data_IF_204243417017
#
_entry.id   IF_204243417017
#
_cell.length_a   1.000
_cell.length_b   1.000
_cell.length_c   1.000
_cell.angle_alpha   90.00
_cell.angle_beta   90.00
_cell.angle_gamma   90.00
#
_symmetry.space_group_name_H-M   'P 1'
#
loop_
_entity.id
_entity.type
_entity.pdbx_description
1 polymer ?
#
# COMPACT_ATOMS: atom_id res chain seq x y z
N UNK A 1 21.40 -23.92 -8.08
CA UNK A 1 20.69 -23.54 -8.56
C UNK A 1 19.66 -22.96 -8.31
N UNK A 2 18.82 -23.35 -6.76
CA UNK A 2 17.90 -22.23 -6.01
C UNK A 2 18.53 -20.82 -5.52
N UNK A 3 19.95 -21.44 -5.00
CA UNK A 3 20.53 -20.24 -4.03
C UNK A 3 20.71 -19.02 -5.18
N UNK A 4 21.11 -18.88 -6.84
CA UNK A 4 21.41 -18.15 -7.60
C UNK A 4 20.06 -17.93 -7.95
N UNK A 5 19.53 -17.95 -8.44
CA UNK A 5 17.97 -17.30 -8.68
C UNK A 5 17.22 -16.65 -7.50
N UNK A 6 17.71 -17.25 -6.36
CA UNK A 6 17.25 -16.33 -5.06
C UNK A 6 18.35 -15.35 -4.88
N UNK A 7 19.67 -15.40 -5.21
CA UNK A 7 20.08 -13.95 -5.15
C UNK A 7 19.90 -12.77 -6.58
N UNK A 8 19.71 -13.35 -7.83
CA UNK A 8 18.91 -12.07 -8.65
C UNK A 8 17.79 -11.76 -7.85
N UNK A 9 16.44 -12.54 -7.61
CA UNK A 9 16.03 -12.16 -6.90
C UNK A 9 15.82 -11.18 -6.33
N UNK A 10 16.93 -11.44 -5.10
CA UNK A 10 16.84 -10.68 -3.85
C UNK A 10 17.75 -8.96 -4.31
N UNK A 11 18.62 -9.32 -5.15
CA UNK A 11 19.26 -8.10 -5.87
C UNK A 11 18.17 -7.33 -6.63
N UNK A 12 17.33 -8.24 -7.31
CA UNK A 12 16.42 -7.58 -8.07
C UNK A 12 15.40 -6.74 -7.44
N UNK A 13 15.08 -7.25 -6.47
CA UNK A 13 13.88 -6.61 -4.95
C UNK A 13 15.03 -5.39 -4.34
N UNK A 14 16.21 -6.06 -4.15
CA UNK A 14 16.75 -4.30 -3.04
C UNK A 14 16.68 -3.13 -4.70
N UNK A 15 17.53 -3.66 -5.24
CA UNK A 15 17.39 -1.66 -6.57
C UNK A 15 15.81 -1.58 -6.84
N UNK A 16 14.71 -2.32 -6.86
CA UNK A 16 13.48 -1.84 -6.86
C UNK A 16 13.52 -1.33 -5.91
N UNK A 17 13.67 -1.69 -4.88
CA UNK A 17 13.24 -0.81 -3.53
C UNK A 17 13.86 0.21 -2.91
N UNK A 18 15.24 0.05 -3.67
CA UNK A 18 15.68 2.14 -3.37
C UNK A 18 15.28 2.92 -4.90
N UNK A 19 14.69 2.58 -5.61
CA UNK A 19 14.28 3.08 -6.54
C UNK A 19 12.86 3.90 -6.12
N UNK A 20 12.01 2.70 -6.00
CA UNK A 20 10.71 2.76 -5.04
C UNK A 20 9.74 2.69 -6.27
N UNK A 21 8.12 3.20 -5.42
CA UNK A 21 7.17 3.53 -6.35
C UNK A 21 6.98 2.53 -7.51
N UNK A 22 7.01 2.88 -8.62
CA UNK A 22 6.60 2.37 -10.07
C UNK A 22 7.92 1.34 -10.57
N UNK A 23 9.23 1.61 -9.88
CA UNK A 23 10.25 0.83 -9.86
C UNK A 23 10.24 -0.48 -9.39
N UNK A 24 9.63 -0.73 -8.30
CA UNK A 24 9.76 -2.30 -7.55
C UNK A 24 8.82 -2.94 -8.66
N UNK A 25 7.65 -2.78 -9.62
CA UNK A 25 7.38 -3.62 -10.45
C UNK A 25 7.82 -3.56 -11.55
N UNK A 26 8.83 -2.83 -11.91
CA UNK A 26 9.64 -3.03 -13.15
C UNK A 26 10.61 -3.92 -12.97
N UNK A 27 11.40 -3.69 -11.82
CA UNK A 27 12.53 -4.31 -11.35
C UNK A 27 11.83 -5.63 -10.89
N UNK A 28 10.62 -6.15 -10.83
CA UNK A 28 10.11 -7.29 -10.11
C UNK A 28 10.02 -7.99 -11.71
N UNK A 29 9.53 -7.32 -12.71
CA UNK A 29 9.23 -7.97 -13.97
C UNK A 29 10.43 -8.47 -14.54
N UNK A 30 11.50 -7.68 -14.34
CA UNK A 30 12.99 -8.00 -15.22
C UNK A 30 13.84 -9.05 -14.45
N UNK A 31 13.51 -9.08 -12.96
CA UNK A 31 13.83 -10.30 -12.29
C UNK A 31 13.11 -11.60 -12.58
N UNK A 32 11.98 -11.40 -13.02
CA UNK A 32 10.81 -12.67 -13.60
C UNK A 32 11.50 -12.86 -14.81
N UNK A 33 11.68 -11.51 -15.35
CA UNK A 33 12.15 -12.20 -17.18
C UNK A 33 13.29 -13.01 -17.09
N UNK A 34 14.53 -12.78 -16.74
CA UNK A 34 15.79 -13.02 -16.39
C UNK A 34 15.54 -14.66 -15.77
N UNK A 35 14.71 -14.76 -14.60
CA UNK A 35 14.54 -16.40 -14.51
C UNK A 35 14.06 -17.27 -15.35
N UNK A 36 12.87 -16.98 -16.37
CA UNK A 36 12.05 -17.27 -17.21
C UNK A 36 13.37 -17.40 -18.22
N UNK A 37 13.79 -16.91 -18.66
CA UNK A 37 14.40 -16.63 -19.82
C UNK A 37 15.98 -17.53 -20.30
N UNK A 38 16.48 -16.98 -18.95
CA UNK A 38 18.01 -17.42 -18.48
C UNK A 38 18.60 -19.08 -18.21
N UNK A 39 17.16 -19.34 -16.98
CA UNK A 39 17.31 -20.12 -16.15
C UNK A 39 16.24 -21.46 -16.45
N UNK A 40 15.30 -21.31 -17.43
CA UNK A 40 14.38 -22.04 -18.26
C UNK A 40 13.34 -22.54 -17.12
N UNK A 41 13.04 -21.30 -16.07
CA UNK A 41 12.03 -21.91 -15.64
C UNK A 41 10.73 -21.79 -16.15
N UNK A 42 9.74 -22.39 -15.88
CA UNK A 42 8.53 -22.60 -15.96
C UNK A 42 7.56 -21.52 -15.40
N UNK A 43 6.86 -20.32 -16.40
CA UNK A 43 6.16 -19.25 -16.22
C UNK A 43 5.25 -19.85 -15.54
N UNK A 44 5.16 -19.23 -14.23
CA UNK A 44 3.44 -19.15 -13.70
C UNK A 44 2.33 -19.19 -14.04
N UNK A 45 1.35 -18.73 -14.01
CA UNK A 45 -0.31 -18.56 -14.12
C UNK A 45 -0.58 -17.15 -13.96
N UNK A 46 -0.86 -16.40 -15.15
CA UNK A 46 -0.73 -14.98 -15.20
C UNK A 46 -1.77 -14.59 -13.42
N UNK A 47 -1.76 -14.10 -12.87
CA UNK A 47 -2.62 -13.78 -12.06
C UNK A 47 -3.95 -13.09 -12.37
N UNK A 48 -4.69 -13.45 -13.11
CA UNK A 48 -6.13 -12.56 -13.74
C UNK A 48 -7.49 -12.03 -12.49
N UNK A 49 -7.20 -13.30 -11.72
CA UNK A 49 -8.16 -13.03 -10.34
C UNK A 49 -7.90 -11.62 -9.82
N UNK A 50 -6.14 -11.47 -9.34
CA UNK A 50 -5.36 -10.71 -8.93
C UNK A 50 -5.75 -9.21 -9.41
N UNK A 51 -5.52 -8.90 -10.80
CA UNK A 51 -5.38 -8.21 -11.39
C UNK A 51 -6.89 -7.53 -11.18
N UNK A 52 -7.96 -8.36 -11.34
CA UNK A 52 -9.09 -7.28 -11.70
C UNK A 52 -9.61 -6.86 -10.36
N UNK A 53 -9.20 -7.87 -8.81
CA UNK A 53 -9.48 -7.61 -7.90
C UNK A 53 -8.91 -6.08 -7.42
N UNK A 54 -7.43 -5.73 -7.99
CA UNK A 54 -7.08 -4.72 -8.04
C UNK A 54 -7.80 -3.73 -8.68
N UNK A 55 -8.28 -3.47 -10.15
CA UNK A 55 -8.90 -2.46 -11.05
C UNK A 55 -10.52 -2.67 -9.64
N UNK A 56 -10.78 -3.14 -9.49
CA UNK A 56 -11.93 -3.37 -8.77
C UNK A 56 -11.73 -1.97 -7.84
N UNK A 57 -11.08 -2.94 -6.87
CA UNK A 57 -10.41 -1.66 -5.83
C UNK A 57 -10.05 -0.23 -5.89
N UNK A 58 -9.63 0.00 -6.60
CA UNK A 58 -8.75 1.32 -7.24
C UNK A 58 -9.64 2.06 -7.85
N UNK A 59 -10.62 1.65 -9.04
CA UNK A 59 -12.02 1.74 -8.99
C UNK A 59 -13.05 2.76 -8.24
N UNK A 60 -13.34 1.69 -6.40
CA UNK A 60 -14.00 1.80 -5.63
C UNK A 60 -12.90 2.95 -4.92
N UNK A 61 -12.04 3.47 -4.74
CA UNK A 61 -11.37 4.19 -4.22
C UNK A 61 -11.07 5.69 -4.72
N UNK A 62 -11.23 5.35 -5.96
CA UNK A 62 -11.22 6.87 -7.08
C UNK A 62 -12.55 7.12 -7.01
N UNK A 63 -14.34 6.52 -6.91
CA UNK A 63 -15.07 7.05 -6.96
C UNK A 63 -15.37 7.83 -5.26
N UNK A 64 -14.91 6.77 -4.31
CA UNK A 64 -14.78 7.49 -2.75
C UNK A 64 -14.12 8.63 -2.69
N UNK A 65 -12.83 8.98 -3.31
CA UNK A 65 -12.26 9.86 -3.61
C UNK A 65 -13.40 11.63 -4.71
N UNK A 66 -13.33 10.93 -5.59
CA UNK A 66 -14.15 11.98 -6.70
C UNK A 66 -15.20 12.20 -5.86
N UNK A 67 -15.90 12.03 -4.64
CA UNK A 67 -17.29 12.22 -4.58
C UNK A 67 -16.92 12.71 -3.36
N UNK A 68 -15.91 13.16 -2.42
CA UNK A 68 -15.61 13.41 -1.59
C UNK A 68 -15.80 12.73 -0.25
N UNK A 69 -16.39 11.56 -0.66
CA UNK A 69 -16.70 11.06 0.55
C UNK A 69 -15.40 10.51 1.45
N UNK A 70 -14.48 10.67 1.14
CA UNK A 70 -13.17 10.40 2.10
C UNK A 70 -13.04 11.20 2.87
N UNK A 71 -13.21 13.03 1.99
CA UNK A 71 -13.43 13.83 3.30
C UNK A 71 -13.81 14.19 4.19
N UNK A 72 -15.37 13.42 4.14
CA UNK A 72 -16.11 13.22 5.09
C UNK A 72 -16.00 11.87 6.11
N UNK A 73 -15.25 11.11 5.60
CA UNK A 73 -15.25 9.79 6.77
C UNK A 73 -13.82 10.07 7.99
N UNK A 74 -12.59 11.21 6.96
CA UNK A 74 -11.75 11.70 7.66
C UNK A 74 -12.30 12.90 9.17
N UNK A 75 -13.13 13.21 8.74
CA UNK A 75 -13.99 14.62 9.65
C UNK A 75 -14.79 13.67 10.91
N UNK A 76 -15.51 12.39 10.48
CA UNK A 76 -15.70 11.65 11.06
C UNK A 76 -14.84 10.95 12.11
N UNK A 77 -13.89 10.26 11.50
CA UNK A 77 -13.04 10.61 12.23
C UNK A 77 -11.70 10.80 13.41
N UNK A 78 -11.88 12.21 12.79
CA UNK A 78 -11.21 13.62 13.64
C UNK A 78 -12.21 14.20 14.89
N UNK A 79 -13.54 13.54 14.63
CA UNK A 79 -14.76 13.76 15.92
C UNK A 79 -14.40 12.76 16.73
N UNK A 80 -14.42 11.85 16.36
CA UNK A 80 -14.02 10.99 17.79
C UNK A 80 -13.35 10.48 17.83
N UNK A 81 -11.86 10.83 17.66
CA UNK A 81 -10.66 11.47 18.15
C UNK A 81 -10.30 12.31 19.20
N UNK A 82 -11.21 13.50 19.05
CA UNK A 82 -11.41 14.71 19.85
C UNK A 82 -12.26 14.46 20.70
N UNK A 83 -12.92 13.53 20.93
CA UNK A 83 -13.78 13.12 22.11
C UNK A 83 -13.43 11.93 23.28
N UNK A 84 -12.46 11.58 22.62
CA UNK A 84 -11.16 11.26 23.77
C UNK A 84 -9.80 11.15 23.74
N UNK A 85 -9.51 12.45 24.04
CA UNK A 85 -8.29 12.51 23.76
C UNK A 85 -7.00 11.44 24.84
N UNK A 86 -7.24 11.03 25.47
CA UNK A 86 -6.50 9.67 26.85
C UNK A 86 -6.82 8.92 25.61
N UNK A 87 -6.93 8.42 25.03
CA UNK A 87 -7.05 7.16 24.19
C UNK A 87 -6.66 7.46 22.98
N UNK A 88 -6.01 8.38 22.35
CA UNK A 88 -5.64 8.66 21.08
C UNK A 88 -4.28 7.76 20.35
N UNK A 89 -3.42 7.18 21.42
CA UNK A 89 -2.19 6.37 20.79
C UNK A 89 -3.39 4.93 20.51
N UNK A 90 -4.18 4.83 21.27
CA UNK A 90 -4.83 3.44 20.63
C UNK A 90 -5.93 3.73 19.60
N UNK A 91 -6.63 4.80 19.50
CA UNK A 91 -7.95 4.88 18.91
C UNK A 91 -6.81 5.18 17.25
N UNK A 92 -5.94 6.31 17.38
CA UNK A 92 -5.72 6.58 16.07
C UNK A 92 -4.93 5.67 15.18
N UNK A 93 -4.16 4.70 15.77
CA UNK A 93 -4.08 2.93 15.02
C UNK A 93 -5.08 2.20 14.64
N UNK A 94 -6.25 2.21 15.09
CA UNK A 94 -7.31 1.76 14.97
C UNK A 94 -8.17 2.34 13.67
N UNK A 95 -8.42 3.72 13.36
CA UNK A 95 -9.00 4.23 12.97
C UNK A 95 -8.01 4.48 11.35
N UNK A 96 -6.69 4.52 11.84
CA UNK A 96 -5.97 4.29 10.40
C UNK A 96 -5.86 3.25 9.71
N UNK A 97 -5.85 2.16 10.23
CA UNK A 97 -6.21 0.50 9.65
C UNK A 97 -7.85 0.20 8.87
N UNK A 98 -8.64 0.86 9.90
CA UNK A 98 -9.64 0.85 9.18
C UNK A 98 -10.32 1.44 7.72
N UNK A 99 -9.18 2.73 7.87
CA UNK A 99 -9.13 4.07 6.35
C UNK A 99 -8.14 3.32 5.31
N UNK A 100 -7.24 2.89 5.83
CA UNK A 100 -6.17 1.78 4.33
C UNK A 100 -6.89 0.97 4.09
N UNK A 101 -7.33 -0.05 4.72
CA UNK A 101 -8.58 -1.25 4.45
C UNK A 101 -9.53 -0.73 3.70
N UNK A 102 -10.30 0.56 3.82
CA UNK A 102 -11.33 0.52 2.51
C UNK A 102 -10.50 1.53 1.68
N UNK A 103 -9.92 2.15 1.80
CA UNK A 103 -9.28 3.12 0.99
C UNK A 103 -8.17 2.21 -0.20
N UNK A 104 -7.63 1.19 0.11
CA UNK A 104 -6.50 0.66 0.09
C UNK A 104 -5.48 0.99 0.06
N UNK A 105 -4.95 2.23 -0.12
CA UNK A 105 -3.94 3.25 -0.42
C UNK A 105 -2.98 3.09 0.88
N UNK A 106 -1.80 3.48 1.13
CA UNK A 106 -0.97 4.32 2.44
C UNK A 106 -1.12 5.71 2.21
N UNK A 107 -1.80 6.10 1.51
CA UNK A 107 -1.89 7.82 1.00
C UNK A 107 -2.50 8.57 2.65
N UNK A 108 -3.87 7.56 2.85
CA UNK A 108 -4.57 8.33 3.78
C UNK A 108 -3.60 7.95 5.70
N UNK A 109 -2.72 7.26 5.37
CA UNK A 109 -2.19 6.99 7.03
C UNK A 109 -1.25 8.91 6.78
N UNK A 110 -0.81 8.83 6.23
CA UNK A 110 0.20 10.27 6.29
C UNK A 110 -1.11 11.58 6.86
N UNK A 111 -1.91 11.27 5.93
CA UNK A 111 -3.29 12.54 6.62
C UNK A 111 -3.08 12.20 8.25
N UNK A 112 -3.44 10.84 8.61
CA UNK A 112 -3.76 10.65 9.92
C UNK A 112 -2.12 11.03 10.58
N UNK A 113 -0.85 10.87 10.19
CA UNK A 113 0.28 10.88 10.90
C UNK A 113 0.71 12.29 11.03
N UNK A 114 -0.25 13.09 9.91
CA UNK A 114 0.15 14.64 10.48
C UNK A 114 -1.20 14.99 11.85
N UNK A 115 -1.98 14.03 12.01
CA UNK A 115 -2.71 14.39 13.42
C UNK A 115 -2.08 14.26 14.52
N UNK A 116 -1.46 12.66 14.56
CA UNK A 116 -0.72 12.61 15.93
C UNK A 116 0.29 13.55 15.77
N UNK A 117 1.22 14.13 15.25
CA UNK A 117 2.23 15.00 15.30
C UNK A 117 1.11 16.69 15.91
N UNK A 118 0.06 17.05 15.12
CA UNK A 118 -0.34 17.81 15.56
C UNK A 118 -1.56 18.23 17.00
N UNK A 119 -1.39 16.89 17.49
CA UNK A 119 -2.07 16.70 19.12
C UNK A 119 -0.57 16.53 19.99
N UNK A 120 0.38 16.21 19.61
CA UNK A 120 1.81 15.99 20.50
C UNK A 120 2.33 17.34 20.20
N UNK A 121 2.26 18.01 19.68
CA UNK A 121 3.16 19.62 19.82
C UNK A 121 2.03 20.82 20.14
N UNK A 122 0.68 20.14 20.99
CA UNK A 122 -0.20 21.02 21.57
C UNK A 122 -0.06 20.80 22.99
#
# INVERSE_FOLDING_TARGET
MIYIELLIVLLAIFVGARVGGIGLGIFGMIGLGILVFCFGLKPGNPPIDVMLIIVAVITAAATLQATGGLDYLVKVAEKILRKNPAMITFLAPVVCYFFTLFSGTGHIAYSLFAYHLRNCYR
#
